data_IF_130228559993
#
_entry.id   IF_130228559993
#
_cell.length_a   1.000
_cell.length_b   1.000
_cell.length_c   1.000
_cell.angle_alpha   90.00
_cell.angle_beta   90.00
_cell.angle_gamma   90.00
#
_symmetry.space_group_name_H-M   'P 1'
#
loop_
_entity.id
_entity.type
_entity.pdbx_description
1 polymer ?
#
# COMPACT_ATOMS: atom_id res chain seq x y z
N UNK A 1 -9.42 10.95 -12.56
CA UNK A 1 -10.16 10.19 -11.78
C UNK A 1 -11.31 11.10 -11.46
N UNK A 2 -12.57 10.86 -11.76
CA UNK A 2 -13.67 11.92 -11.98
C UNK A 2 -14.64 11.81 -10.75
N UNK A 3 -15.14 12.54 -9.83
CA UNK A 3 -16.06 12.33 -8.85
C UNK A 3 -16.69 13.46 -8.64
N UNK A 4 -17.63 13.51 -8.00
CA UNK A 4 -18.95 14.27 -7.43
C UNK A 4 -18.22 14.82 -6.22
N UNK A 5 -18.03 16.29 -5.64
CA UNK A 5 -17.84 16.98 -4.68
C UNK A 5 -18.44 17.78 -4.09
N UNK A 6 -18.95 17.76 -3.46
CA UNK A 6 -20.15 19.20 -3.06
C UNK A 6 -20.71 19.65 -4.13
N UNK A 7 -21.51 18.69 -4.58
CA UNK A 7 -22.32 19.10 -5.98
C UNK A 7 -21.51 19.65 -7.03
N UNK A 8 -20.39 19.38 -7.32
CA UNK A 8 -19.60 19.71 -8.37
C UNK A 8 -19.13 18.54 -8.98
N UNK A 9 -18.88 18.48 -10.28
CA UNK A 9 -18.15 17.50 -11.17
C UNK A 9 -16.34 17.64 -11.09
N UNK A 10 -16.01 17.22 -10.78
CA UNK A 10 -14.24 17.34 -10.34
C UNK A 10 -13.70 16.44 -10.68
N UNK A 11 -12.36 16.82 -11.31
CA UNK A 11 -11.57 15.98 -12.18
C UNK A 11 -9.87 15.80 -11.48
N UNK A 12 -9.47 15.14 -11.03
CA UNK A 12 -8.03 14.95 -10.16
C UNK A 12 -7.19 13.86 -11.04
N UNK A 13 -5.85 14.24 -11.28
CA UNK A 13 -5.44 13.36 -11.38
C UNK A 13 -4.13 12.34 -10.41
N UNK A 14 -4.03 10.93 -10.25
CA UNK A 14 -3.98 10.23 -9.27
C UNK A 14 -2.85 10.82 -8.14
N UNK A 15 -2.15 11.80 -8.79
CA UNK A 15 -1.12 12.22 -7.50
C UNK A 15 -1.92 13.41 -6.73
N UNK A 16 -2.78 13.81 -7.18
CA UNK A 16 -3.47 14.34 -6.85
C UNK A 16 -4.35 13.76 -5.13
N UNK A 17 -4.91 12.67 -5.83
CA UNK A 17 -5.36 11.89 -4.46
C UNK A 17 -4.43 11.82 -3.50
N UNK A 18 -3.25 10.71 -4.19
CA UNK A 18 -2.26 10.01 -3.48
C UNK A 18 -1.74 11.63 -2.70
N UNK A 19 -1.63 12.75 -2.87
CA UNK A 19 -1.33 14.06 -1.86
C UNK A 19 -2.48 14.47 -0.85
N UNK A 20 -3.85 14.13 -1.24
CA UNK A 20 -4.79 13.56 0.06
C UNK A 20 -4.13 13.05 1.01
N UNK A 21 -4.26 11.52 0.68
CA UNK A 21 -3.60 10.81 2.29
C UNK A 21 -2.82 11.23 2.53
N UNK A 22 -1.40 12.03 1.52
CA UNK A 22 -0.18 12.51 2.43
C UNK A 22 -0.22 13.31 3.18
N UNK A 23 -1.13 14.52 3.21
CA UNK A 23 -1.85 14.99 3.85
C UNK A 23 -2.41 14.59 4.88
N UNK A 24 -2.90 14.00 5.06
CA UNK A 24 -3.61 13.43 5.97
C UNK A 24 -2.69 12.77 7.26
N UNK A 25 -1.93 11.93 6.65
CA UNK A 25 -0.98 11.43 7.43
C UNK A 25 0.13 12.74 7.98
N UNK A 26 0.30 13.62 7.20
CA UNK A 26 1.19 14.93 7.52
C UNK A 26 0.39 15.42 8.91
N UNK A 27 -1.03 15.82 8.91
CA UNK A 27 -1.92 16.04 10.32
C UNK A 27 -1.77 15.33 11.03
N UNK A 28 -1.54 13.63 10.96
CA UNK A 28 -1.55 13.11 12.16
C UNK A 28 -0.46 12.76 12.98
N UNK A 29 0.63 12.92 12.11
CA UNK A 29 1.88 13.07 12.58
C UNK A 29 1.84 14.51 13.37
N UNK A 30 1.70 15.73 12.94
CA UNK A 30 1.83 16.82 13.47
C UNK A 30 0.64 16.80 14.83
N UNK A 31 -0.20 15.95 14.71
CA UNK A 31 -1.18 16.06 15.28
C UNK A 31 -0.62 15.52 16.58
N UNK A 32 0.56 14.38 16.15
CA UNK A 32 1.32 13.50 17.59
C UNK A 32 2.17 14.38 18.18
N UNK A 33 2.87 14.88 17.35
CA UNK A 33 4.58 15.72 17.76
C UNK A 33 4.37 16.98 18.50
N UNK A 34 2.94 17.74 18.07
CA UNK A 34 2.60 19.14 18.56
C UNK A 34 3.48 19.90 17.79
N UNK A 35 4.23 19.96 16.72
CA UNK A 35 4.99 20.75 15.77
C UNK A 35 4.25 20.19 14.35
N UNK A 36 4.94 21.35 13.24
CA UNK A 36 4.88 20.95 12.01
C UNK A 36 5.77 20.34 11.30
N UNK A 37 5.19 19.48 10.27
CA UNK A 37 6.36 18.10 9.58
C UNK A 37 6.20 18.87 7.97
N UNK A 38 7.66 19.25 7.81
CA UNK A 38 8.16 19.73 6.61
C UNK A 38 8.75 18.95 5.46
N UNK A 39 9.43 17.47 6.51
CA UNK A 39 10.16 16.87 5.50
C UNK A 39 9.62 15.60 5.58
N UNK A 40 9.73 14.96 4.69
CA UNK A 40 9.80 13.20 4.78
C UNK A 40 10.33 12.00 3.24
N UNK A 41 10.58 11.26 3.77
CA UNK A 41 11.22 10.01 3.00
C UNK A 41 9.86 9.28 2.97
N UNK A 42 9.43 8.91 1.47
CA UNK A 42 8.29 8.09 1.01
C UNK A 42 8.89 6.58 0.51
N UNK A 43 8.03 5.56 1.06
CA UNK A 43 7.93 4.59 0.41
C UNK A 43 7.41 3.95 -1.06
N UNK A 44 7.87 3.73 -1.29
CA UNK A 44 7.28 2.81 -2.94
C UNK A 44 7.29 1.53 -3.31
N UNK A 45 6.49 0.65 -3.92
CA UNK A 45 6.81 -0.59 -4.46
C UNK A 45 8.35 -0.69 -5.01
N UNK A 46 9.16 -1.56 -5.22
CA UNK A 46 10.79 -2.35 -5.62
C UNK A 46 10.36 -1.63 -7.55
N UNK A 47 9.15 -2.25 -7.88
CA UNK A 47 8.75 -2.20 -9.54
C UNK A 47 8.47 -0.93 -9.26
N UNK A 48 8.11 -0.22 -8.90
CA UNK A 48 7.64 1.12 -9.56
C UNK A 48 8.86 1.65 -10.35
N UNK A 49 8.42 2.19 -11.83
CA UNK A 49 9.35 2.83 -12.96
C UNK A 49 9.82 4.65 -12.48
N UNK A 50 10.28 5.14 -13.42
CA UNK A 50 11.07 6.56 -12.76
C UNK A 50 9.50 7.39 -12.95
N UNK A 51 8.59 7.61 -13.73
CA UNK A 51 7.01 8.09 -13.74
C UNK A 51 6.30 7.42 -12.39
N UNK A 52 5.88 6.76 -12.16
CA UNK A 52 5.49 6.27 -11.35
C UNK A 52 6.32 6.79 -9.81
N UNK A 53 7.42 7.03 -9.76
CA UNK A 53 8.65 7.31 -8.72
C UNK A 53 8.14 9.13 -8.77
N UNK A 54 8.19 9.74 -10.03
CA UNK A 54 8.11 11.08 -10.01
C UNK A 54 6.28 11.41 -9.75
N UNK A 55 5.42 10.83 -9.73
CA UNK A 55 4.12 11.23 -9.66
C UNK A 55 4.06 11.08 -8.01
N UNK A 56 4.80 9.82 -7.03
CA UNK A 56 4.60 9.77 -5.60
C UNK A 56 5.50 10.88 -4.95
N UNK A 57 6.55 11.74 -5.61
CA UNK A 57 7.36 12.75 -5.05
C UNK A 57 6.34 13.88 -5.42
N UNK A 58 5.95 14.33 -6.42
CA UNK A 58 4.76 15.44 -6.26
C UNK A 58 3.58 15.22 -5.86
N UNK A 59 3.14 13.94 -5.93
CA UNK A 59 2.35 14.02 -4.69
C UNK A 59 3.13 14.78 -2.98
N UNK A 60 3.75 13.93 -2.89
CA UNK A 60 4.49 14.81 -1.80
C UNK A 60 4.73 16.45 -1.65
N UNK A 61 4.88 16.65 -2.82
CA UNK A 61 5.22 17.98 -2.46
C UNK A 61 3.89 18.88 -2.64
N UNK A 62 2.82 18.40 -3.95
CA UNK A 62 1.01 19.35 -3.44
C UNK A 62 0.89 18.81 -1.91
N UNK A 63 1.27 17.60 -1.08
CA UNK A 63 1.13 17.96 0.42
C UNK A 63 1.38 18.95 1.45
N UNK A 64 2.68 19.49 0.71
CA UNK A 64 3.37 20.57 1.60
C UNK A 64 4.60 19.82 1.74
N UNK A 65 4.97 19.15 1.66
CA UNK A 65 5.85 17.66 2.40
C UNK A 65 7.44 18.55 1.60
N UNK A 66 8.53 18.37 1.87
CA UNK A 66 10.16 18.10 0.95
C UNK A 66 9.82 16.63 1.07
N UNK A 67 9.99 16.49 -0.01
CA UNK A 67 10.65 14.68 -0.37
C UNK A 67 11.98 14.90 -0.41
N UNK A 68 12.66 14.37 0.59
CA UNK A 68 14.21 13.99 0.66
C UNK A 68 14.80 12.88 -0.05
N UNK A 69 13.38 11.51 -0.05
CA UNK A 69 14.30 10.71 -0.61
C UNK A 69 12.98 9.76 -1.05
N UNK A 70 12.53 8.69 -2.08
CA UNK A 70 11.98 7.62 -2.27
C UNK A 70 12.70 6.55 -2.22
N UNK A 71 11.95 6.01 -1.58
CA UNK A 71 13.08 4.50 -1.06
C UNK A 71 12.17 3.45 -1.18
N UNK A 72 12.54 2.33 -1.78
CA UNK A 72 11.62 0.62 -1.90
C UNK A 72 11.07 0.26 -0.49
N UNK A 73 10.15 -0.30 -0.66
CA UNK A 73 9.32 -0.26 0.33
C UNK A 73 10.31 -1.96 1.21
N UNK A 74 11.00 -2.86 0.08
CA UNK A 74 11.96 -4.15 0.62
C UNK A 74 12.96 -3.52 1.47
N UNK A 75 13.99 -2.14 0.57
CA UNK A 75 14.74 -1.34 1.34
C UNK A 75 14.40 -0.84 2.46
N UNK A 76 13.40 -0.46 2.89
CA UNK A 76 12.97 0.09 4.24
C UNK A 76 13.19 -0.58 5.09
N UNK A 77 11.75 -2.24 4.66
CA UNK A 77 11.97 -3.19 5.51
C UNK A 77 13.31 -3.74 6.15
N UNK A 78 14.30 -3.95 5.14
CA UNK A 78 15.53 -4.31 5.47
C UNK A 78 16.27 -3.42 6.07
N UNK A 79 16.15 -2.27 6.51
CA UNK A 79 16.55 -0.71 7.01
C UNK A 79 16.29 -1.19 8.78
N UNK A 80 14.53 -1.61 8.58
CA UNK A 80 14.28 -1.51 10.11
C UNK A 80 14.12 -3.15 10.79
N UNK A 81 14.47 -3.65 9.77
CA UNK A 81 15.26 -5.16 10.30
C UNK A 81 16.80 -5.05 10.80
N UNK A 82 17.61 -4.97 10.62
CA UNK A 82 19.19 -4.16 10.22
C UNK A 82 19.24 -3.47 11.59
N UNK A 83 18.58 -2.23 11.58
CA UNK A 83 18.81 -1.34 12.45
C UNK A 83 19.48 -1.59 13.84
N UNK A 84 18.87 -2.46 14.39
CA UNK A 84 18.91 -3.14 15.66
C UNK A 84 19.85 -4.39 15.95
N UNK A 85 20.54 -4.64 14.93
CA UNK A 85 20.87 -6.37 14.76
C UNK A 85 22.73 -5.97 14.29
N UNK A 86 23.25 -5.60 15.32
CA UNK A 86 24.53 -6.20 15.43
C UNK A 86 25.23 -7.68 15.09
N UNK A 87 25.10 -7.65 14.01
CA UNK A 87 25.86 -8.99 13.55
C UNK A 87 26.79 -8.98 13.24
N UNK A 88 27.79 -9.82 13.10
CA UNK A 88 29.66 -9.99 12.80
C UNK A 88 29.09 -10.17 11.62
N UNK A 89 29.37 -10.09 10.47
CA UNK A 89 29.23 -10.86 9.21
C UNK A 89 27.94 -10.29 8.15
N UNK A 90 28.79 -11.31 7.54
CA UNK A 90 27.44 -10.86 5.65
C UNK A 90 26.93 -11.59 5.96
N UNK A 91 25.25 -11.19 5.49
CA UNK A 91 23.85 -11.83 6.15
C UNK A 91 22.59 -11.87 4.85
N UNK A 92 22.58 -13.01 4.58
CA UNK A 92 21.73 -12.74 3.44
C UNK A 92 20.41 -13.00 4.13
N UNK A 93 19.12 -11.73 3.77
CA UNK A 93 17.69 -11.78 4.24
C UNK A 93 17.03 -12.15 2.60
N UNK A 94 15.48 -12.51 3.08
CA UNK A 94 14.50 -12.71 2.40
C UNK A 94 13.63 -11.71 2.74
N UNK A 95 13.27 -10.64 2.20
CA UNK A 95 12.01 -10.20 2.54
C UNK A 95 10.50 -10.45 1.37
N UNK A 96 10.16 -11.13 2.36
CA UNK A 96 8.45 -11.26 1.79
C UNK A 96 7.39 -10.53 1.95
N UNK A 97 6.79 -9.47 1.17
CA UNK A 97 5.95 -8.79 1.40
C UNK A 97 4.85 -9.14 0.55
N UNK A 98 3.62 -9.25 1.03
CA UNK A 98 2.22 -9.24 0.58
C UNK A 98 1.30 -8.65 1.03
N UNK A 99 0.92 -7.91 0.25
CA UNK A 99 0.38 -6.22 0.62
C UNK A 99 -1.25 -6.55 0.29
N UNK A 100 -1.94 -5.34 0.12
CA UNK A 100 -3.29 -5.53 0.05
C UNK A 100 -3.62 -5.33 -1.45
N UNK A 101 -2.73 -4.96 -2.69
CA UNK A 101 -3.02 -5.38 -3.96
C UNK A 101 -1.24 -5.59 -5.08
N UNK A 102 -0.10 -6.11 -3.97
CA UNK A 102 0.84 -6.14 -4.68
C UNK A 102 1.59 -7.33 -3.76
N UNK A 103 2.54 -8.03 -4.29
CA UNK A 103 3.48 -9.25 -3.52
C UNK A 103 4.88 -8.91 -4.18
N UNK A 104 6.19 -8.81 -3.44
CA UNK A 104 7.29 -8.04 -3.67
C UNK A 104 8.12 -9.44 -2.91
N UNK A 105 8.91 -9.59 -3.24
CA UNK A 105 10.22 -10.77 -2.64
C UNK A 105 11.39 -9.97 -2.98
N UNK A 106 12.39 -9.81 -2.23
CA UNK A 106 13.39 -9.37 -2.53
C UNK A 106 14.26 -10.24 -1.48
N UNK A 107 15.76 -10.11 -2.05
CA UNK A 107 16.98 -11.07 -1.60
C UNK A 107 18.27 -9.82 -1.30
N UNK A 108 18.76 -9.67 0.18
CA UNK A 108 19.46 -8.66 0.50
C UNK A 108 20.33 -9.04 0.79
N UNK A 109 21.49 -8.68 0.78
CA UNK A 109 22.59 -8.78 1.88
C UNK A 109 22.99 -7.61 2.78
N UNK A 110 23.40 -7.81 3.98
CA UNK A 110 23.34 -6.90 4.84
C UNK A 110 24.75 -7.09 5.40
N UNK A 111 25.86 -6.49 5.62
CA UNK A 111 27.09 -5.74 5.69
C UNK A 111 27.57 -4.79 6.41
N UNK A 112 27.82 -4.61 7.93
CA UNK A 112 28.06 -3.46 8.62
C UNK A 112 27.60 -2.41 8.22
N UNK A 113 26.33 -2.54 7.99
CA UNK A 113 25.28 -1.39 7.89
C UNK A 113 24.93 -1.20 6.22
N UNK A 114 25.71 -1.62 5.20
CA UNK A 114 25.41 -1.11 4.00
C UNK A 114 24.40 -2.40 3.90
N UNK A 115 23.44 -2.16 2.89
CA UNK A 115 22.20 -2.90 2.44
C UNK A 115 22.74 -2.38 0.96
N UNK A 116 22.77 -4.26 0.66
CA UNK A 116 22.37 -4.28 -1.15
C UNK A 116 21.66 -4.97 -1.58
N UNK A 117 20.69 -4.58 -2.24
CA UNK A 117 19.51 -5.75 -3.23
C UNK A 117 19.92 -6.70 -4.11
N UNK A 118 20.10 -7.74 -3.62
CA UNK A 118 20.44 -8.37 -4.42
C UNK A 118 19.75 -8.74 -5.90
N UNK A 119 18.47 -9.19 -5.52
CA UNK A 119 17.39 -9.10 -6.49
C UNK A 119 16.00 -9.21 -5.93
N UNK A 120 15.31 -9.06 -6.74
CA UNK A 120 13.95 -8.57 -6.58
C UNK A 120 13.08 -9.22 -7.66
N UNK A 121 11.86 -10.02 -7.30
CA UNK A 121 11.08 -10.54 -7.88
C UNK A 121 9.40 -10.45 -7.35
N UNK A 122 8.40 -10.06 -7.38
CA UNK A 122 6.83 -10.52 -7.51
C UNK A 122 5.82 -10.01 -8.37
N UNK A 123 5.18 -10.25 -7.90
CA UNK A 123 3.69 -9.44 -9.13
C UNK A 123 2.98 -8.34 -8.28
N UNK A 124 2.78 -7.60 -9.22
CA UNK A 124 1.99 -6.20 -9.33
C UNK A 124 0.48 -5.89 -8.79
N UNK A 125 -0.24 -7.07 -9.19
CA UNK A 125 -1.45 -7.12 -9.00
C UNK A 125 -2.00 -8.49 -8.14
N UNK A 126 -0.87 -8.68 -7.18
CA UNK A 126 -1.76 -10.13 -6.18
C UNK A 126 -1.36 -9.38 -4.65
N UNK A 127 -2.50 -9.68 -3.98
CA UNK A 127 -2.68 -9.13 -2.99
C UNK A 127 -3.68 -9.69 -2.00
N UNK A 128 -4.03 -9.43 -0.88
CA UNK A 128 -4.74 -9.47 -0.10
C UNK A 128 -6.47 -8.91 -0.69
N UNK A 129 -6.21 -7.65 -1.64
CA UNK A 129 -7.72 -7.53 -1.85
C UNK A 129 -8.32 -9.03 -3.51
N UNK A 130 -7.20 -9.79 -3.54
CA UNK A 130 -7.51 -10.79 -4.62
C UNK A 130 -8.32 -11.91 -3.87
N UNK A 131 -8.15 -12.40 -2.68
CA UNK A 131 -8.93 -13.26 -1.57
C UNK A 131 -9.96 -12.83 -1.28
N UNK A 132 -9.80 -11.45 -1.07
CA UNK A 132 -11.24 -10.92 -0.46
C UNK A 132 -12.84 -10.77 -1.81
N UNK A 133 -11.64 -10.94 -3.10
CA UNK A 133 -12.50 -10.89 -4.39
C UNK A 133 -12.62 -12.79 -4.71
N UNK A 134 -11.95 -13.54 -4.37
CA UNK A 134 -12.27 -14.41 -4.30
C UNK A 134 -13.51 -15.42 -3.22
N UNK A 135 -13.42 -14.43 -1.98
CA UNK A 135 -14.66 -14.80 -0.76
C UNK A 135 -15.91 -14.35 -1.25
N UNK A 136 -15.51 -13.20 -1.96
CA UNK A 136 -16.80 -12.31 -2.04
C UNK A 136 -18.15 -12.86 -3.57
N UNK A 137 -16.97 -13.42 -4.70
CA UNK A 137 -17.45 -14.37 -5.78
C UNK A 137 -18.29 -15.67 -5.18
N UNK A 138 -17.31 -16.11 -4.31
CA UNK A 138 -18.07 -17.18 -3.43
C UNK A 138 -19.70 -16.79 -3.21
N UNK A 139 -19.54 -16.10 -1.88
CA UNK A 139 -20.78 -15.76 -1.50
C UNK A 139 -21.59 -15.06 -2.05
N UNK A 140 -21.77 -14.61 -3.19
CA UNK A 140 -22.31 -13.97 -4.24
C UNK A 140 -23.25 -15.36 -4.80
N UNK A 141 -22.61 -16.05 -4.85
CA UNK A 141 -23.12 -17.92 -6.20
C UNK A 141 -23.73 -18.26 -4.87
N UNK A 142 -22.98 -18.23 -3.60
CA UNK A 142 -23.94 -18.92 -2.73
C UNK A 142 -25.41 -18.13 -1.95
N UNK A 143 -25.24 -16.41 -2.17
CA UNK A 143 -26.11 -15.94 -1.91
C UNK A 143 -27.62 -16.39 -3.09
N UNK A 144 -27.02 -16.08 -4.50
CA UNK A 144 -27.62 -16.56 -5.39
C UNK A 144 -28.67 -18.13 -5.38
N UNK A 145 -27.58 -19.01 -5.09
CA UNK A 145 -28.17 -20.35 -5.25
C UNK A 145 -29.30 -20.65 -4.03
N UNK A 146 -29.16 -19.87 -2.55
CA UNK A 146 -30.06 -19.94 -1.46
C UNK A 146 -31.62 -18.78 -1.97
N UNK A 147 -31.29 -17.92 -2.01
CA UNK A 147 -32.36 -17.05 -2.32
C UNK A 147 -32.76 -16.86 -3.51
N UNK A 148 -31.86 -17.09 -4.15
CA UNK A 148 -33.09 -16.93 -6.08
C UNK A 148 -32.74 -15.30 -6.25
N UNK A 149 -31.75 -14.43 -5.72
CA UNK A 149 -31.31 -13.31 -6.21
C UNK A 149 -29.87 -12.98 -6.17
N UNK A 150 -29.59 -12.37 -7.06
CA UNK A 150 -28.52 -11.66 -7.51
C UNK A 150 -28.19 -10.21 -6.70
N UNK A 151 -27.19 -10.63 -5.88
CA UNK A 151 -26.71 -9.69 -4.75
C UNK A 151 -25.92 -8.58 -5.73
N UNK A 152 -25.08 -8.93 -7.04
CA UNK A 152 -23.76 -8.47 -7.67
C UNK A 152 -24.43 -7.01 -8.02
N UNK A 153 -25.27 -7.37 -8.70
CA UNK A 153 -26.46 -5.90 -9.51
C UNK A 153 -26.78 -5.03 -8.23
N UNK A 154 -26.47 -5.08 -6.99
CA UNK A 154 -26.35 -3.77 -6.17
C UNK A 154 -25.15 -3.23 -5.24
N UNK A 155 -24.48 -2.21 -5.65
CA UNK A 155 -23.13 -2.02 -5.50
C UNK A 155 -23.16 -1.88 -4.01
N UNK A 156 -23.89 -1.19 -3.59
CA UNK A 156 -24.26 -0.65 -1.94
C UNK A 156 -23.95 -2.63 -1.45
N UNK A 157 -24.65 -3.16 -1.58
CA UNK A 157 -25.00 -4.68 -1.16
C UNK A 157 -23.84 -5.53 -1.17
N UNK A 158 -23.46 -5.45 -2.76
CA UNK A 158 -21.41 -6.13 -3.01
C UNK A 158 -20.11 -5.34 -1.59
N UNK A 159 -20.76 -4.04 -1.71
CA UNK A 159 -19.19 -2.92 -1.07
C UNK A 159 -19.24 -3.83 0.68
N UNK A 160 -20.96 -3.76 1.43
CA UNK A 160 -21.33 -4.37 2.64
C UNK A 160 -20.61 -5.86 2.48
N UNK A 161 -20.99 -6.82 1.94
CA UNK A 161 -20.00 -8.29 1.76
C UNK A 161 -18.64 -8.38 1.75
N UNK A 162 -17.86 -7.21 0.40
CA UNK A 162 -16.78 -7.20 0.59
C UNK A 162 -16.09 -6.67 1.63
N UNK A 163 -16.49 -5.84 2.38
CA UNK A 163 -16.26 -5.89 3.86
C UNK A 163 -16.21 -6.72 5.09
N UNK A 164 -17.57 -7.59 5.11
CA UNK A 164 -17.70 -8.27 5.41
C UNK A 164 -16.69 -9.79 5.31
N UNK A 165 -16.31 -9.74 4.19
CA UNK A 165 -15.66 -10.81 3.55
C UNK A 165 -14.00 -10.39 3.77
N UNK A 166 -13.38 -9.37 4.14
CA UNK A 166 -12.27 -8.64 4.51
C UNK A 166 -12.08 -9.10 6.17
N UNK A 167 -13.36 -9.27 6.73
CA UNK A 167 -13.48 -8.87 8.31
C UNK A 167 -13.28 -10.46 8.57
N UNK A 168 -13.55 -11.20 7.63
CA UNK A 168 -13.88 -12.68 7.95
C UNK A 168 -12.48 -13.58 7.44
N UNK A 169 -12.01 -13.17 6.37
CA UNK A 169 -10.59 -13.35 5.99
C UNK A 169 -9.28 -12.94 7.10
N UNK A 170 -9.55 -12.40 7.82
CA UNK A 170 -8.80 -11.04 8.70
C UNK A 170 -9.05 -12.71 10.20
N UNK A 171 -10.08 -12.78 10.53
CA UNK A 171 -10.35 -13.85 11.40
C UNK A 171 -10.09 -15.32 11.77
N UNK A 172 -10.01 -15.83 10.07
CA UNK A 172 -9.73 -16.67 9.96
C UNK A 172 -8.13 -17.02 9.39
N UNK A 173 -7.21 -16.28 9.94
CA UNK A 173 -5.85 -15.71 10.29
C UNK A 173 -5.25 -16.41 11.06
#
# INVERSE_FOLDING_TARGET
IKVDYKGESKTFFPEEISSMVLTKMKETAEAYLGKSVTNAVITVPAYFNDSQRQATKDSGTISGLQVLRIINEPTAAAIAYGLDKKGQGERNVLIFDLGGGTFDVSILTIEDGIFEVKSTAGDTHLGGEDFDNRMVNHFVQEFKRKYKKDLASNKRALRRLRTACERAKRTLS
#
